data_IF_887243902276
#
_entry.id   IF_887243902276
#
_cell.length_a   1.000
_cell.length_b   1.000
_cell.length_c   1.000
_cell.angle_alpha   90.00
_cell.angle_beta   90.00
_cell.angle_gamma   90.00
#
_symmetry.space_group_name_H-M   'P 1'
#
loop_
_entity.id
_entity.type
_entity.pdbx_description
1 polymer ?
#
# COMPACT_ATOMS: atom_id res chain seq x y z
N UNK A 1 -80.23 11.30 -5.34
CA UNK A 1 -80.07 9.83 -5.70
C UNK A 1 -80.02 9.52 -7.01
N UNK A 2 -79.12 8.79 -7.93
CA UNK A 2 -78.18 8.04 -7.31
C UNK A 2 -77.08 8.55 -8.50
N UNK A 3 -75.67 9.26 -7.69
CA UNK A 3 -74.75 7.81 -7.83
C UNK A 3 -73.79 8.11 -8.70
N UNK A 4 -72.25 8.55 -8.68
CA UNK A 4 -71.09 8.10 -9.19
C UNK A 4 -70.93 8.21 -10.76
N UNK A 5 -70.23 8.99 -11.71
CA UNK A 5 -69.08 8.53 -12.41
C UNK A 5 -68.09 9.60 -12.61
N UNK A 6 -67.01 8.79 -11.71
CA UNK A 6 -65.91 8.81 -11.95
C UNK A 6 -64.62 9.65 -12.26
N UNK A 7 -64.61 10.57 -10.98
CA UNK A 7 -63.14 11.18 -11.08
C UNK A 7 -62.18 9.96 -10.89
N UNK A 8 -61.48 10.15 -12.41
CA UNK A 8 -60.26 8.79 -12.56
C UNK A 8 -59.25 10.10 -13.40
N UNK A 9 -59.24 10.73 -13.23
CA UNK A 9 -58.05 11.61 -13.97
C UNK A 9 -57.08 12.40 -13.20
N UNK A 10 -57.13 12.13 -11.74
CA UNK A 10 -55.72 12.76 -10.40
C UNK A 10 -55.25 11.32 -9.41
N UNK A 11 -55.01 10.06 -10.68
CA UNK A 11 -54.38 8.98 -9.99
C UNK A 11 -53.02 8.72 -10.89
N UNK A 12 -52.40 9.76 -11.42
CA UNK A 12 -51.24 8.89 -12.76
C UNK A 12 -49.99 10.12 -12.35
N UNK A 13 -49.76 10.96 -11.28
CA UNK A 13 -48.81 11.48 -10.93
C UNK A 13 -48.63 11.27 -9.46
N UNK A 14 -47.96 10.45 -8.93
CA UNK A 14 -47.83 9.78 -7.84
C UNK A 14 -46.87 8.38 -8.14
N UNK A 15 -45.86 8.29 -8.91
CA UNK A 15 -44.94 7.64 -9.31
C UNK A 15 -44.06 7.98 -7.88
N UNK A 16 -43.87 6.76 -6.97
CA UNK A 16 -42.93 6.82 -5.51
C UNK A 16 -41.81 7.13 -6.12
N UNK A 17 -41.24 8.23 -5.83
CA UNK A 17 -39.55 8.58 -5.53
C UNK A 17 -39.13 7.96 -4.45
N UNK A 18 -39.09 6.36 -4.40
CA UNK A 18 -38.96 5.44 -3.71
C UNK A 18 -37.94 4.39 -4.77
N UNK A 19 -36.86 4.24 -4.48
CA UNK A 19 -35.84 3.26 -5.12
C UNK A 19 -34.39 4.27 -5.65
N UNK A 20 -34.30 5.33 -5.87
CA UNK A 20 -32.67 5.57 -6.06
C UNK A 20 -31.54 5.37 -4.88
N UNK A 21 -31.59 4.00 -4.58
CA UNK A 21 -30.59 3.11 -3.97
C UNK A 21 -29.75 3.19 -4.32
N UNK A 22 -28.42 4.25 -4.40
CA UNK A 22 -27.16 4.16 -4.00
C UNK A 22 -26.55 2.76 -4.49
N UNK A 23 -26.84 2.17 -5.20
CA UNK A 23 -26.83 0.77 -5.07
C UNK A 23 -25.30 1.20 -6.01
N UNK A 24 -23.90 1.59 -5.54
CA UNK A 24 -23.08 1.69 -6.13
C UNK A 24 -22.60 0.29 -7.20
N UNK A 25 -22.74 0.48 -8.73
CA UNK A 25 -22.76 -0.39 -9.85
C UNK A 25 -21.93 -1.11 -9.05
N UNK A 26 -22.19 -2.40 -9.34
CA UNK A 26 -21.51 -3.74 -8.70
C UNK A 26 -20.24 -3.65 -9.74
N UNK A 27 -20.33 -3.04 -11.17
CA UNK A 27 -19.14 -2.87 -11.92
C UNK A 27 -18.16 -2.11 -11.42
N UNK A 28 -18.60 -0.96 -11.23
CA UNK A 28 -17.89 0.19 -10.64
C UNK A 28 -16.94 -0.02 -9.32
N UNK A 29 -18.01 -0.89 -7.98
CA UNK A 29 -17.34 -1.49 -7.14
C UNK A 29 -16.32 -2.52 -7.30
N UNK A 30 -16.62 -3.40 -8.22
CA UNK A 30 -15.41 -4.43 -8.75
C UNK A 30 -14.48 -4.07 -9.23
N UNK A 31 -14.56 -2.71 -9.99
CA UNK A 31 -13.43 -2.23 -10.50
C UNK A 31 -12.38 -1.24 -9.19
N UNK A 32 -13.05 -0.47 -8.41
CA UNK A 32 -12.84 0.04 -7.06
C UNK A 32 -12.04 -1.15 -6.11
N UNK A 33 -12.32 -2.05 -5.88
CA UNK A 33 -12.00 -3.35 -5.09
C UNK A 33 -10.90 -3.75 -5.94
N UNK A 34 -10.95 -4.11 -6.95
CA UNK A 34 -10.29 -5.47 -7.74
C UNK A 34 -8.81 -5.19 -7.30
N UNK A 35 -8.37 -4.28 -7.30
CA UNK A 35 -6.66 -4.05 -7.27
C UNK A 35 -6.20 -4.45 -5.97
N UNK A 36 -7.43 -4.00 -4.91
CA UNK A 36 -7.14 -3.93 -3.21
C UNK A 36 -7.50 -5.47 -3.10
N UNK A 37 -7.94 -5.67 -3.39
CA UNK A 37 -8.46 -7.69 -3.33
C UNK A 37 -7.12 -7.94 -3.65
N UNK A 38 -6.90 -8.14 -5.18
CA UNK A 38 -5.66 -8.69 -5.51
C UNK A 38 -4.04 -8.49 -4.68
N UNK A 39 -4.44 -7.35 -4.06
CA UNK A 39 -3.04 -6.83 -2.99
C UNK A 39 -3.29 -7.61 -1.80
N UNK A 40 -4.54 -7.93 -1.05
CA UNK A 40 -5.01 -8.21 0.19
C UNK A 40 -4.62 -10.51 0.09
N UNK A 41 -5.14 -10.42 -1.03
CA UNK A 41 -5.20 -12.22 -2.09
C UNK A 41 -3.42 -12.40 -1.80
N UNK A 42 -2.30 -11.65 -2.67
CA UNK A 42 -1.00 -11.77 -2.54
C UNK A 42 -0.63 -11.43 -1.62
N UNK A 43 -0.94 -10.10 -0.49
CA UNK A 43 -0.22 -10.49 0.78
C UNK A 43 -0.56 -11.60 1.44
N UNK A 44 -1.71 -12.26 1.57
CA UNK A 44 -2.30 -13.52 1.96
C UNK A 44 -1.23 -14.61 1.89
N UNK A 45 -1.35 -14.69 0.17
CA UNK A 45 -0.83 -16.03 -0.34
C UNK A 45 0.98 -15.95 0.36
N UNK A 46 1.36 -14.56 0.19
CA UNK A 46 3.28 -14.39 0.80
C UNK A 46 2.64 -15.01 2.69
N UNK A 47 1.97 -14.34 3.08
CA UNK A 47 1.64 -15.54 4.44
C UNK A 47 1.82 -16.20 4.81
N UNK A 48 0.60 -17.12 3.67
CA UNK A 48 0.48 -18.54 3.78
C UNK A 48 1.66 -19.43 3.20
N UNK A 49 3.13 -18.83 2.77
CA UNK A 49 3.93 -18.84 2.11
C UNK A 49 4.96 -19.71 3.50
N UNK A 50 5.21 -20.23 3.54
CA UNK A 50 6.37 -21.01 4.23
C UNK A 50 7.80 -20.63 3.91
N UNK A 51 8.02 -19.64 2.99
CA UNK A 51 9.33 -19.08 3.13
C UNK A 51 9.82 -17.61 3.30
N UNK A 52 10.51 -17.57 3.95
CA UNK A 52 10.65 -16.20 4.47
C UNK A 52 10.94 -15.03 3.03
N UNK A 53 9.94 -14.47 3.15
CA UNK A 53 10.49 -13.65 1.84
C UNK A 53 10.73 -12.19 2.30
N UNK A 54 11.41 -11.32 2.20
CA UNK A 54 12.03 -9.76 2.06
C UNK A 54 11.80 -9.41 1.29
N UNK A 55 11.43 -8.01 1.66
CA UNK A 55 10.59 -6.93 0.34
C UNK A 55 10.88 -5.73 1.59
N UNK A 56 11.34 -4.81 0.57
CA UNK A 56 11.71 -3.20 0.91
C UNK A 56 10.03 -2.61 1.24
N UNK A 57 9.83 -2.10 2.21
CA UNK A 57 8.58 -1.49 2.96
C UNK A 57 8.21 0.10 1.40
N UNK A 58 9.43 0.06 0.42
CA UNK A 58 9.30 0.94 -0.55
C UNK A 58 8.16 0.50 -1.50
N UNK A 59 8.54 -0.62 -1.80
CA UNK A 59 7.68 -1.83 -3.20
C UNK A 59 6.43 -2.49 -2.15
N UNK A 60 6.32 -2.51 -1.18
CA UNK A 60 5.14 -2.73 -0.18
C UNK A 60 4.54 -1.20 -0.65
N UNK A 61 4.61 -0.33 -0.06
CA UNK A 61 3.97 1.09 -0.18
C UNK A 61 3.69 1.08 -1.90
N UNK A 62 4.42 0.94 -2.87
CA UNK A 62 4.24 1.13 -4.58
C UNK A 62 3.39 0.11 -5.04
N UNK A 63 3.03 -0.99 -4.14
CA UNK A 63 2.14 -2.16 -4.54
C UNK A 63 0.83 -1.48 -3.94
N UNK A 64 0.82 -0.94 -2.37
CA UNK A 64 0.10 -0.51 -1.96
C UNK A 64 -0.90 0.74 -3.00
N UNK A 65 0.12 1.19 -3.21
CA UNK A 65 -0.20 2.26 -4.18
C UNK A 65 -1.04 2.24 -4.92
N UNK A 66 -0.60 1.27 -6.05
CA UNK A 66 -0.89 0.83 -7.02
C UNK A 66 -2.27 0.35 -7.07
N UNK A 67 -2.48 -0.77 -5.92
CA UNK A 67 -3.63 -1.47 -5.81
C UNK A 67 -4.95 0.12 -5.22
N UNK A 68 -4.17 0.86 -4.66
CA UNK A 68 -5.20 2.14 -4.47
C UNK A 68 -5.62 3.07 -5.29
N UNK A 69 -5.16 3.08 -6.82
CA UNK A 69 -4.82 3.62 -7.84
C UNK A 69 -6.20 3.50 -8.54
N UNK A 70 -6.80 1.98 -8.10
CA UNK A 70 -7.70 1.79 -8.94
C UNK A 70 -9.39 2.26 -8.13
N UNK A 71 -9.15 2.65 -6.91
CA UNK A 71 -10.20 3.63 -5.98
C UNK A 71 -10.17 4.73 -6.51
N UNK A 72 -9.28 5.18 -6.71
CA UNK A 72 -8.54 6.95 -7.42
C UNK A 72 -9.09 6.67 -8.21
N UNK A 73 -9.67 6.06 -9.71
CA UNK A 73 -10.16 6.42 -10.68
C UNK A 73 -11.56 6.16 -10.58
N UNK A 74 -11.87 5.74 -9.48
CA UNK A 74 -13.76 5.31 -9.65
C UNK A 74 -14.54 6.78 -8.68
N UNK A 75 -13.34 7.28 -8.01
CA UNK A 75 -14.26 8.11 -6.59
C UNK A 75 -13.65 9.76 -6.85
N UNK A 76 -12.79 9.96 -6.86
CA UNK A 76 -12.05 11.04 -6.53
C UNK A 76 -11.42 11.62 -8.08
N UNK A 77 -11.20 11.22 -8.78
CA UNK A 77 -10.65 11.37 -9.89
C UNK A 77 -11.88 13.00 -10.62
N UNK A 78 -13.17 12.79 -10.60
CA UNK A 78 -14.33 13.33 -10.77
C UNK A 78 -14.35 14.59 -10.21
N UNK A 79 -13.75 14.45 -8.90
CA UNK A 79 -14.28 15.93 -7.61
C UNK A 79 -13.23 16.49 -8.10
N UNK A 80 -11.45 16.03 -8.53
CA UNK A 80 -10.51 16.75 -8.65
C UNK A 80 -10.64 17.30 -10.15
N UNK A 81 -11.60 17.29 -10.93
CA UNK A 81 -12.19 17.46 -12.71
C UNK A 81 -12.41 18.94 -12.53
N UNK A 82 -11.97 20.03 -12.54
CA UNK A 82 -12.72 21.26 -12.82
C UNK A 82 -13.22 21.44 -13.75
N UNK A 83 -14.39 21.25 -14.53
CA UNK A 83 -14.74 21.34 -15.60
C UNK A 83 -14.82 22.27 -17.21
N UNK A 84 -13.86 23.26 -15.89
CA UNK A 84 -13.52 24.34 -17.06
C UNK A 84 -12.23 23.70 -17.51
N UNK A 85 -11.43 22.71 -16.76
CA UNK A 85 -10.30 22.38 -17.76
C UNK A 85 -10.44 21.14 -18.74
N UNK A 86 -11.54 20.58 -17.99
CA UNK A 86 -11.98 19.37 -19.03
C UNK A 86 -12.47 19.77 -20.38
N UNK A 87 -13.56 20.99 -19.95
CA UNK A 87 -13.99 21.12 -21.59
C UNK A 87 -12.94 21.78 -22.38
N UNK A 88 -11.58 22.15 -22.02
CA UNK A 88 -10.23 22.91 -22.27
C UNK A 88 -9.25 22.08 -22.96
N UNK A 89 -8.79 21.34 -22.53
CA UNK A 89 -7.92 20.24 -23.27
C UNK A 89 -8.46 18.51 -23.05
N UNK A 90 -10.16 18.55 -22.50
CA UNK A 90 -10.82 17.17 -23.43
C UNK A 90 -9.72 15.87 -22.96
N UNK A 91 -9.98 14.77 -23.17
CA UNK A 91 -9.01 13.47 -23.22
C UNK A 91 -7.64 13.81 -22.47
N UNK A 92 -7.24 14.92 -23.26
CA UNK A 92 -5.51 14.78 -22.32
C UNK A 92 -5.37 15.24 -20.64
N UNK A 93 -6.71 15.55 -20.68
CA UNK A 93 -6.62 15.77 -18.75
C UNK A 93 -6.60 14.44 -17.87
N UNK A 94 -6.98 13.49 -18.85
CA UNK A 94 -7.28 12.07 -18.06
C UNK A 94 -5.56 11.55 -17.77
N UNK A 95 -4.85 11.66 -18.90
CA UNK A 95 -3.00 11.35 -19.17
C UNK A 95 -2.10 12.44 -18.03
N UNK A 96 -2.87 14.06 -17.73
CA UNK A 96 -2.18 14.61 -16.64
C UNK A 96 -2.64 14.05 -15.28
N UNK A 97 -4.22 14.02 -15.10
CA UNK A 97 -4.14 13.45 -13.23
C UNK A 97 -3.38 12.49 -13.58
N UNK A 98 -3.47 10.95 -14.23
CA UNK A 98 -2.51 9.76 -14.20
C UNK A 98 -1.48 10.08 -14.43
N UNK A 99 -0.41 11.11 -14.71
CA UNK A 99 0.95 11.42 -14.08
C UNK A 99 0.97 11.97 -13.11
N UNK A 100 0.02 13.16 -12.99
CA UNK A 100 0.25 13.97 -12.07
C UNK A 100 -0.06 13.00 -10.07
N UNK A 101 -0.52 11.54 -10.18
CA UNK A 101 -1.04 10.89 -9.46
C UNK A 101 -0.04 9.88 -9.40
N UNK A 102 1.17 9.17 -10.34
CA UNK A 102 2.48 8.63 -10.89
C UNK A 102 3.39 9.79 -9.90
N UNK A 103 3.58 10.63 -10.01
CA UNK A 103 4.67 11.71 -9.59
C UNK A 103 3.99 11.63 -8.01
N UNK A 104 2.93 12.42 -7.88
CA UNK A 104 2.52 12.16 -6.07
C UNK A 104 2.67 10.73 -5.63
N UNK A 105 2.48 9.51 -6.07
CA UNK A 105 2.83 8.65 -5.62
C UNK A 105 4.28 7.76 -5.47
N UNK A 106 5.33 8.50 -6.80
CA UNK A 106 6.82 8.46 -6.65
C UNK A 106 7.33 9.49 -5.08
N UNK A 107 6.91 10.68 -5.36
CA UNK A 107 6.97 11.23 -4.31
C UNK A 107 7.07 10.90 -2.53
N UNK A 108 5.58 9.56 -2.53
CA UNK A 108 5.64 9.88 -1.23
C UNK A 108 6.58 7.99 -1.10
N UNK A 109 7.09 7.53 -2.46
CA UNK A 109 7.67 6.38 -2.36
C UNK A 109 9.04 6.81 -2.19
N UNK A 110 9.51 8.17 -2.42
CA UNK A 110 10.81 8.40 -2.27
C UNK A 110 11.32 9.53 -0.73
N UNK A 111 9.97 9.65 -0.41
CA UNK A 111 9.69 10.37 1.07
C UNK A 111 9.35 9.26 2.50
N UNK A 112 9.14 8.30 1.88
CA UNK A 112 9.18 7.06 2.33
C UNK A 112 10.43 6.57 3.48
N UNK A 113 10.79 6.42 4.41
CA UNK A 113 11.58 6.19 5.24
C UNK A 113 12.04 4.81 4.91
N UNK A 114 13.48 4.62 4.74
CA UNK A 114 13.61 3.36 4.37
C UNK A 114 13.54 2.09 5.66
N UNK A 115 12.74 1.45 5.35
CA UNK A 115 12.02 0.05 5.72
C UNK A 115 11.88 -1.12 4.97
N UNK A 116 12.38 -2.39 5.47
CA UNK A 116 12.50 -3.46 5.69
C UNK A 116 11.74 -4.45 6.03
N UNK A 117 10.42 -4.93 5.44
CA UNK A 117 9.88 -6.00 6.22
C UNK A 117 10.07 -7.38 5.66
N UNK A 118 10.03 -8.56 6.87
CA UNK A 118 10.63 -9.28 6.99
C UNK A 118 9.41 -10.55 6.90
N UNK A 119 8.63 -10.75 6.25
CA UNK A 119 7.31 -12.49 6.61
C UNK A 119 7.77 -13.10 6.77
N UNK A 120 7.03 -13.89 7.64
CA UNK A 120 6.91 -15.37 8.08
C UNK A 120 8.40 -15.94 8.89
N UNK A 121 9.36 -14.89 9.51
CA UNK A 121 10.12 -14.95 10.98
C UNK A 121 9.73 -14.38 12.07
N UNK A 122 9.62 -15.17 13.23
CA UNK A 122 9.64 -14.74 14.43
C UNK A 122 11.00 -14.14 15.06
N UNK A 123 10.98 -13.52 15.61
CA UNK A 123 12.40 -12.34 16.08
C UNK A 123 13.10 -13.03 16.64
N UNK A 124 12.90 -14.10 17.52
CA UNK A 124 13.98 -14.94 18.21
C UNK A 124 14.93 -15.70 17.08
N UNK A 125 14.02 -16.02 15.94
CA UNK A 125 14.65 -16.53 14.77
C UNK A 125 16.08 -15.49 14.21
N UNK A 126 14.90 -14.38 14.03
CA UNK A 126 15.84 -13.21 13.37
C UNK A 126 16.82 -12.40 13.59
N UNK A 127 16.86 -12.44 14.91
CA UNK A 127 18.25 -11.95 16.06
C UNK A 127 19.53 -12.26 15.76
N UNK A 128 19.83 -14.16 15.89
CA UNK A 128 20.36 -14.67 15.74
C UNK A 128 21.08 -14.35 14.08
N UNK A 129 20.27 -15.00 13.23
CA UNK A 129 20.58 -14.66 12.14
C UNK A 129 21.17 -13.13 11.32
N UNK A 130 20.27 -12.08 12.19
CA UNK A 130 20.75 -10.63 11.84
C UNK A 130 21.90 -10.57 12.26
N UNK A 131 22.38 -10.52 13.57
CA UNK A 131 23.61 -11.07 14.48
C UNK A 131 24.88 -11.01 13.69
N UNK A 132 24.92 -12.82 13.16
CA UNK A 132 25.50 -13.29 12.03
C UNK A 132 25.98 -12.25 10.99
N UNK A 133 25.20 -11.89 10.71
CA UNK A 133 24.85 -10.99 8.91
C UNK A 133 25.73 -9.79 9.41
N UNK A 134 25.33 -9.25 10.68
CA UNK A 134 25.40 -8.04 11.09
C UNK A 134 27.20 -8.01 11.29
N UNK A 135 27.97 -8.85 12.00
CA UNK A 135 28.99 -8.90 12.37
C UNK A 135 29.93 -9.63 10.96
N UNK A 136 29.41 -10.09 10.29
CA UNK A 136 29.84 -10.27 9.11
C UNK A 136 30.49 -8.90 8.02
N UNK A 137 29.05 -8.06 7.46
CA UNK A 137 28.92 -7.04 6.70
C UNK A 137 29.59 -5.89 7.61
N UNK A 138 29.71 -5.74 8.82
CA UNK A 138 30.27 -4.58 9.70
C UNK A 138 30.91 -4.89 11.29
N UNK A 139 32.66 -5.37 11.17
CA UNK A 139 32.79 -6.01 12.58
C UNK A 139 32.86 -4.53 13.41
N UNK A 140 32.75 -3.38 13.32
CA UNK A 140 32.22 -2.21 14.35
C UNK A 140 30.54 -1.98 15.01
N UNK A 141 29.81 -2.98 14.02
CA UNK A 141 28.54 -3.19 14.89
C UNK A 141 28.40 -2.81 16.33
N UNK A 142 27.59 -2.27 16.00
CA UNK A 142 26.87 -1.86 17.89
C UNK A 142 25.27 -2.04 18.21
N UNK A 143 25.16 -2.71 19.31
CA UNK A 143 24.17 -3.06 19.13
C UNK A 143 23.51 -2.39 20.75
N UNK A 144 22.26 -2.01 20.51
CA UNK A 144 21.90 -1.62 21.52
C UNK A 144 20.41 -2.08 21.92
N UNK A 145 20.10 -2.94 22.07
CA UNK A 145 18.91 -3.37 22.80
C UNK A 145 18.39 -3.97 21.25
N UNK A 146 17.31 -3.30 21.03
CA UNK A 146 16.66 -3.60 19.95
C UNK A 146 17.61 -2.40 18.17
N UNK A 147 17.81 -1.48 18.80
CA UNK A 147 18.71 -1.21 18.13
C UNK A 147 19.68 -1.35 17.70
N UNK A 148 20.65 -0.90 16.46
CA UNK A 148 21.91 -1.59 15.47
C UNK A 148 22.42 -0.05 14.54
N UNK A 149 23.58 -0.36 15.12
CA UNK A 149 24.31 0.85 14.19
C UNK A 149 24.83 0.01 13.46
N UNK A 150 25.72 0.35 12.37
CA UNK A 150 26.28 0.21 11.19
C UNK A 150 27.29 0.63 10.80
N UNK A 151 28.50 1.64 11.61
CA UNK A 151 28.93 2.77 11.33
C UNK A 151 29.53 2.53 9.75
N UNK A 152 30.70 1.24 9.90
CA UNK A 152 31.05 1.39 8.32
C UNK A 152 30.03 1.60 7.16
N UNK A 153 28.80 0.70 7.49
CA UNK A 153 27.92 0.60 6.35
C UNK A 153 27.28 1.94 5.76
N UNK A 154 27.10 2.81 7.43
CA UNK A 154 26.50 4.63 7.56
C UNK A 154 24.71 3.78 7.48
N UNK A 155 24.62 2.68 8.17
CA UNK A 155 23.12 1.93 8.41
C UNK A 155 22.80 2.41 10.41
N UNK A 156 21.49 2.80 10.72
CA UNK A 156 21.37 2.61 11.69
C UNK A 156 19.55 2.29 11.82
N UNK A 157 19.36 0.98 12.24
CA UNK A 157 18.14 0.36 12.50
C UNK A 157 17.75 -0.19 13.57
N UNK A 158 16.06 0.14 13.41
CA UNK A 158 15.63 -0.35 14.82
C UNK A 158 14.76 -1.66 14.80
N UNK A 159 14.88 -2.57 15.35
CA UNK A 159 14.48 -3.93 15.14
C UNK A 159 12.82 -3.92 15.78
N UNK A 160 11.83 -3.92 14.80
CA UNK A 160 10.15 -4.06 15.58
C UNK A 160 9.82 -5.40 15.14
N UNK A 161 9.21 -6.03 16.20
CA UNK A 161 8.74 -7.45 16.05
C UNK A 161 6.73 -6.83 15.81
N UNK A 162 6.18 -7.21 14.79
CA UNK A 162 5.05 -7.88 14.81
C UNK A 162 4.30 -9.14 15.23
N UNK A 163 4.15 -9.89 16.30
CA UNK A 163 4.31 -11.18 16.62
C UNK A 163 3.06 -12.05 15.90
N UNK A 164 1.91 -10.95 16.14
CA UNK A 164 0.60 -11.44 15.15
C UNK A 164 0.32 -11.90 13.96
N UNK A 165 1.76 -11.36 13.12
CA UNK A 165 1.67 -11.96 11.36
C UNK A 165 2.98 -12.49 11.47
N UNK A 166 3.96 -13.29 12.52
CA UNK A 166 4.76 -13.26 12.24
C UNK A 166 6.26 -12.85 11.18
N UNK A 167 5.89 -10.98 11.90
CA UNK A 167 6.71 -10.15 10.93
C UNK A 167 7.60 -9.56 11.13
N UNK A 168 9.03 -9.65 11.02
CA UNK A 168 9.83 -8.56 11.57
C UNK A 168 10.21 -7.26 10.85
N UNK A 169 10.47 -6.12 11.36
CA UNK A 169 10.66 -5.41 10.30
C UNK A 169 11.82 -4.19 11.17
N UNK A 170 12.61 -4.26 10.22
CA UNK A 170 13.60 -3.07 10.61
C UNK A 170 13.76 -1.83 9.94
N UNK A 171 13.31 -0.99 10.35
CA UNK A 171 13.17 0.28 10.26
C UNK A 171 14.06 1.58 10.80
N UNK A 172 14.50 2.50 9.84
CA UNK A 172 15.85 3.22 9.86
C UNK A 172 15.55 4.30 11.20
N UNK A 173 16.50 4.22 12.35
CA UNK A 173 16.26 4.73 13.67
C UNK A 173 17.32 6.51 13.29
N UNK A 174 17.91 6.69 12.10
CA UNK A 174 18.05 8.33 12.18
C UNK A 174 18.00 8.47 11.04
N UNK A 175 18.38 10.13 10.53
CA UNK A 175 18.26 10.41 9.65
C UNK A 175 19.18 10.55 8.45
N UNK A 176 20.71 9.85 9.02
CA UNK A 176 21.74 9.84 7.81
C UNK A 176 21.72 8.67 7.67
N UNK A 177 21.27 8.13 6.54
CA UNK A 177 21.09 6.70 6.39
C UNK A 177 21.90 6.56 4.71
N UNK A 178 22.79 5.61 4.59
CA UNK A 178 23.14 5.10 3.50
C UNK A 178 22.35 4.08 2.65
N UNK A 179 21.58 4.51 1.36
CA UNK A 179 21.06 3.41 0.65
C UNK A 179 21.67 2.51 0.03
N UNK A 180 23.21 2.79 -0.28
CA UNK A 180 23.74 1.53 -0.87
C UNK A 180 23.93 0.61 0.48
N UNK A 181 24.00 1.10 1.50
CA UNK A 181 24.46 0.09 2.44
C UNK A 181 23.37 -0.53 3.17
N UNK A 182 21.91 0.05 2.90
CA UNK A 182 20.44 -0.66 2.91
C UNK A 182 20.56 -1.76 2.20
N UNK A 183 20.86 -1.19 0.64
CA UNK A 183 20.64 -2.52 -0.58
C UNK A 183 21.74 -3.88 -0.30
N UNK A 184 22.91 -3.42 -0.04
CA UNK A 184 23.87 -4.24 1.11
C UNK A 184 22.81 -5.32 1.52
N UNK A 185 23.08 -4.63 2.94
CA UNK A 185 22.03 -5.67 3.84
C UNK A 185 21.07 -6.59 3.28
N UNK A 186 20.07 -5.43 2.23
CA UNK A 186 19.12 -6.06 2.06
C UNK A 186 19.30 -7.68 1.05
N UNK A 187 20.56 -7.60 0.28
CA UNK A 187 20.79 -8.80 -0.28
C UNK A 187 21.43 -9.67 0.44
N UNK A 188 22.13 -9.30 1.56
CA UNK A 188 22.72 -10.21 2.14
C UNK A 188 22.44 -11.14 3.19
N UNK A 189 21.26 -10.13 3.74
CA UNK A 189 19.96 -10.91 4.59
C UNK A 189 19.07 -11.62 3.94
N UNK A 190 19.00 -11.42 2.25
CA UNK A 190 17.88 -12.20 1.97
C UNK A 190 18.48 -13.04 1.22
N UNK A 191 20.06 -13.40 0.84
CA UNK A 191 20.95 -14.47 1.10
C UNK A 191 20.70 -15.57 2.15
N UNK A 192 21.17 -15.36 3.12
CA UNK A 192 20.78 -16.20 4.19
C UNK A 192 19.61 -16.71 4.79
N UNK A 193 18.67 -15.81 4.40
CA UNK A 193 17.15 -16.31 4.85
C UNK A 193 16.61 -17.58 3.93
N UNK A 194 17.13 -17.70 2.27
CA UNK A 194 16.89 -18.79 1.71
C UNK A 194 17.78 -20.41 1.79
N UNK A 195 18.91 -20.28 2.82
CA UNK A 195 19.51 -21.19 3.02
C UNK A 195 18.40 -21.67 4.47
#
# INVERSE_FOLDING_TARGET
>A
MPIRRRSRLLHSACEPLLGRSSAIDPLHLSIALGPLAVYVVLLGLINISRRPLMTSGARDLAALGLALSGWMVVGPMELFLPEAAANRFGPLVWALLIALYALGLTLVVLLARPRLIIYNVTTDQLRPVLAEIVGKLDPQARWAGDCVVLPTLGVQFHIEPFSVLRVGQLIAAGPYQNDQGWKRLESELGTALKQ
#
